data_IF_627953965469
#
_entry.id   IF_627953965469
#
_cell.length_a   1.000
_cell.length_b   1.000
_cell.length_c   1.000
_cell.angle_alpha   90.00
_cell.angle_beta   90.00
_cell.angle_gamma   90.00
#
_symmetry.space_group_name_H-M   'P 1'
#
loop_
_entity.id
_entity.type
_entity.pdbx_description
1 polymer ?
#
# COMPACT_ATOMS: atom_id res chain seq x y z
N UNK A 1 10.62 -10.44 25.24
CA UNK A 1 10.17 -9.44 23.95
C UNK A 1 9.31 -8.47 24.17
N UNK A 2 9.67 -6.81 24.50
CA UNK A 2 8.71 -5.68 24.48
C UNK A 2 7.76 -6.05 23.59
N UNK A 3 6.31 -5.81 23.92
CA UNK A 3 5.14 -5.58 23.10
C UNK A 3 6.01 -4.39 22.14
N UNK A 4 5.15 -5.00 21.09
CA UNK A 4 6.15 -4.15 19.73
C UNK A 4 5.10 -4.37 18.20
N UNK A 5 5.69 -3.50 16.92
CA UNK A 5 4.53 -3.93 15.50
C UNK A 5 4.31 -5.01 15.58
N UNK A 6 4.98 -6.17 15.91
CA UNK A 6 5.25 -7.62 15.56
C UNK A 6 4.35 -8.56 16.65
N UNK A 7 4.13 -8.18 18.10
CA UNK A 7 3.61 -8.99 19.07
C UNK A 7 2.83 -8.23 19.85
N UNK A 8 1.87 -8.92 20.27
CA UNK A 8 0.45 -7.98 21.40
C UNK A 8 -0.06 -9.17 22.51
N UNK A 9 0.16 -9.07 23.91
CA UNK A 9 -0.29 -10.09 24.60
C UNK A 9 -1.64 -9.88 25.44
N UNK A 10 -1.63 -10.67 26.09
CA UNK A 10 -3.27 -11.21 26.56
C UNK A 10 -2.90 -11.98 27.67
N UNK A 11 -3.56 -11.63 28.45
CA UNK A 11 -3.73 -12.27 29.65
C UNK A 11 -4.52 -13.11 29.86
N UNK A 12 -5.37 -13.50 29.67
CA UNK A 12 -6.49 -14.21 29.00
C UNK A 12 -7.47 -14.34 27.66
N UNK A 13 -8.34 -15.26 27.34
CA UNK A 13 -8.74 -15.18 26.39
C UNK A 13 -10.26 -14.71 26.58
N UNK A 14 -10.83 -13.12 26.12
CA UNK A 14 -11.57 -12.93 26.42
C UNK A 14 -13.09 -13.04 25.21
N UNK A 15 -13.61 -13.91 25.63
CA UNK A 15 -14.94 -14.68 24.78
C UNK A 15 -16.08 -13.43 24.61
N UNK A 16 -16.01 -12.74 25.60
CA UNK A 16 -17.16 -11.87 26.26
C UNK A 16 -17.22 -10.62 25.55
N UNK A 17 -15.65 -10.36 24.88
CA UNK A 17 -15.67 -8.89 24.39
C UNK A 17 -14.19 -9.45 23.11
N UNK A 18 -14.80 -10.37 22.28
CA UNK A 18 -13.56 -10.86 21.45
C UNK A 18 -13.07 -10.29 20.46
N UNK A 19 -13.97 -8.68 20.05
CA UNK A 19 -13.27 -7.72 19.29
C UNK A 19 -11.74 -7.10 20.16
N UNK A 20 -11.59 -7.04 21.29
CA UNK A 20 -10.55 -7.09 22.32
C UNK A 20 -9.07 -7.20 22.04
N UNK A 21 -9.46 -8.68 20.94
CA UNK A 21 -8.13 -9.13 20.46
C UNK A 21 -8.38 -9.46 18.64
N UNK A 22 -9.39 -9.50 18.46
CA UNK A 22 -9.45 -9.89 17.00
C UNK A 22 -9.35 -8.95 16.28
N UNK A 23 -9.59 -7.74 16.72
CA UNK A 23 -8.67 -6.14 16.10
C UNK A 23 -6.90 -6.11 15.53
N UNK A 24 -6.55 -7.28 16.49
CA UNK A 24 -5.00 -7.62 15.95
C UNK A 24 -5.14 -8.48 15.23
N UNK A 25 -5.98 -9.81 15.33
CA UNK A 25 -5.67 -10.60 14.11
C UNK A 25 -5.99 -9.77 12.62
N UNK A 26 -6.85 -9.26 12.65
CA UNK A 26 -7.00 -8.18 11.54
C UNK A 26 -6.12 -7.51 10.87
N UNK A 27 -5.54 -6.76 12.12
CA UNK A 27 -4.40 -5.88 12.05
C UNK A 27 -3.12 -6.70 11.83
N UNK A 28 -2.68 -7.57 11.93
CA UNK A 28 -1.22 -8.54 11.45
C UNK A 28 -1.84 -9.41 10.50
N UNK A 29 -2.81 -9.51 9.54
CA UNK A 29 -3.33 -10.34 8.68
C UNK A 29 -3.62 -8.71 7.21
N UNK A 30 -3.92 -7.89 7.62
CA UNK A 30 -3.45 -6.49 6.82
C UNK A 30 -2.23 -5.67 6.33
N UNK A 31 -1.16 -5.90 7.65
CA UNK A 31 0.09 -5.31 7.82
C UNK A 31 1.25 -6.69 7.47
N UNK A 32 2.27 -6.65 8.60
CA UNK A 32 3.51 -7.65 8.17
C UNK A 32 3.26 -9.67 8.29
N UNK A 33 2.49 -9.63 9.35
CA UNK A 33 1.83 -10.65 10.01
C UNK A 33 2.37 -10.22 11.61
N UNK A 34 2.00 -11.30 12.75
CA UNK A 34 2.72 -11.10 13.78
C UNK A 34 1.63 -12.14 15.21
N UNK A 35 2.25 -11.72 15.92
CA UNK A 35 2.03 -12.86 17.03
C UNK A 35 0.99 -12.27 17.99
N UNK A 36 -0.56 -13.13 18.80
CA UNK A 36 -1.11 -12.45 19.38
C UNK A 36 -0.74 -14.12 20.85
N UNK A 37 -0.20 -13.43 21.94
CA UNK A 37 0.60 -14.12 23.13
C UNK A 37 -0.85 -14.40 23.92
N UNK A 38 -0.96 -15.47 24.44
CA UNK A 38 -2.30 -15.81 25.16
C UNK A 38 -1.80 -15.97 26.55
N UNK A 39 -2.38 -15.79 27.89
CA UNK A 39 -1.80 -16.26 29.34
C UNK A 39 -0.51 -15.22 29.85
N UNK A 40 -0.25 -14.21 29.19
CA UNK A 40 0.61 -13.31 29.23
C UNK A 40 0.34 -11.84 29.47
N UNK A 41 0.56 -11.40 30.87
CA UNK A 41 -0.23 -9.55 31.21
C UNK A 41 0.56 -9.25 30.55
N UNK A 42 0.89 -7.91 30.02
CA UNK A 42 1.85 -7.19 29.48
C UNK A 42 1.86 -5.95 30.29
N UNK A 43 1.23 -5.22 31.12
CA UNK A 43 2.09 -4.59 32.18
C UNK A 43 1.72 -4.85 33.87
N UNK A 44 2.42 -4.82 34.53
CA UNK A 44 3.63 -4.88 34.64
C UNK A 44 3.49 -6.54 33.89
N UNK A 45 4.79 -7.29 33.06
CA UNK A 45 4.70 -8.59 32.25
C UNK A 45 5.03 -9.14 33.20
N UNK A 46 3.85 -10.46 33.07
CA UNK A 46 3.82 -11.32 33.75
C UNK A 46 2.99 -12.53 33.12
N UNK A 47 3.86 -14.14 33.42
CA UNK A 47 3.07 -14.83 33.07
C UNK A 47 1.89 -15.25 33.84
N UNK A 48 1.08 -15.39 33.34
CA UNK A 48 -0.23 -15.74 34.22
C UNK A 48 -0.53 -17.08 33.94
N UNK A 49 -0.42 -17.56 32.87
CA UNK A 49 -0.70 -19.24 32.17
C UNK A 49 -2.38 -19.13 31.79
N UNK A 50 -2.77 -20.08 31.02
CA UNK A 50 -3.45 -20.21 30.78
C UNK A 50 -4.73 -21.81 31.69
N UNK A 51 -5.95 -21.70 32.07
CA UNK A 51 -6.68 -22.75 32.18
C UNK A 51 -7.33 -23.23 30.83
N UNK A 52 -7.36 -24.77 30.55
CA UNK A 52 -7.94 -25.70 29.82
C UNK A 52 -7.65 -25.03 28.36
N UNK A 53 -5.98 -25.31 28.17
CA UNK A 53 -5.63 -24.48 26.88
C UNK A 53 -6.50 -25.17 25.64
N UNK A 54 -6.52 -26.51 25.55
CA UNK A 54 -7.64 -27.32 24.59
C UNK A 54 -8.44 -26.29 23.91
N UNK A 55 -9.42 -26.31 25.06
CA UNK A 55 -10.72 -25.09 24.91
C UNK A 55 -10.59 -23.73 24.65
N UNK A 56 -9.17 -23.10 25.07
CA UNK A 56 -8.62 -21.67 24.53
C UNK A 56 -8.55 -21.66 22.98
N UNK A 57 -7.42 -23.05 22.93
CA UNK A 57 -7.36 -23.15 21.06
C UNK A 57 -8.81 -23.75 20.28
N UNK A 58 -9.86 -24.27 20.59
CA UNK A 58 -10.74 -24.34 19.83
C UNK A 58 -11.62 -23.16 20.05
N UNK A 59 -12.19 -22.33 21.11
CA UNK A 59 -12.88 -21.61 20.78
C UNK A 59 -12.13 -19.74 20.03
N UNK A 60 -10.78 -19.76 19.95
CA UNK A 60 -9.76 -18.68 19.04
C UNK A 60 -10.27 -19.56 17.61
N UNK A 61 -10.04 -20.68 17.13
CA UNK A 61 -10.24 -20.80 16.31
C UNK A 61 -11.69 -20.77 15.50
N UNK A 62 -12.48 -21.30 16.35
CA UNK A 62 -14.36 -20.79 15.85
C UNK A 62 -14.26 -18.87 15.98
N UNK A 63 -13.97 -18.08 16.94
CA UNK A 63 -13.90 -17.16 16.83
C UNK A 63 -13.14 -16.58 15.70
N UNK A 64 -12.31 -16.98 14.99
CA UNK A 64 -11.37 -16.01 13.92
C UNK A 64 -12.44 -16.62 12.58
N UNK A 65 -12.72 -17.67 12.62
CA UNK A 65 -13.53 -18.43 11.62
C UNK A 65 -14.76 -17.51 10.99
N UNK A 66 -15.33 -17.16 12.52
CA UNK A 66 -16.97 -16.67 12.55
C UNK A 66 -16.90 -15.11 12.46
N UNK A 67 -15.80 -14.64 12.20
CA UNK A 67 -15.88 -13.01 12.63
C UNK A 67 -14.38 -12.80 11.85
N UNK A 68 -13.25 -13.24 11.51
CA UNK A 68 -12.49 -12.33 10.40
C UNK A 68 -12.92 -13.29 9.20
N UNK A 69 -13.10 -12.04 7.92
CA UNK A 69 -13.28 -12.17 6.82
C UNK A 69 -12.00 -11.40 5.79
N UNK A 70 -11.80 -12.06 4.90
CA UNK A 70 -11.80 -13.40 4.77
C UNK A 70 -10.85 -13.65 5.79
N UNK A 71 -10.94 -15.84 6.49
CA UNK A 71 -10.46 -15.98 7.25
C UNK A 71 -8.47 -15.85 7.16
N UNK A 72 -7.85 -15.77 7.48
CA UNK A 72 -6.37 -15.17 7.17
C UNK A 72 -5.51 -16.72 7.34
N UNK A 73 -4.29 -17.00 7.37
CA UNK A 73 -3.08 -17.91 7.45
C UNK A 73 -2.78 -17.89 8.90
N UNK A 74 -3.22 -18.81 9.48
CA UNK A 74 -2.98 -18.45 11.41
C UNK A 74 -2.11 -19.76 11.93
N UNK A 75 -1.58 -19.93 12.95
CA UNK A 75 -1.07 -21.25 13.23
C UNK A 75 -1.04 -20.71 15.17
N UNK A 76 -1.00 -21.74 15.84
CA UNK A 76 -1.29 -21.72 17.07
C UNK A 76 -0.65 -23.03 18.03
N UNK A 77 0.33 -22.58 18.56
CA UNK A 77 1.74 -23.45 19.17
C UNK A 77 1.13 -23.47 20.70
N UNK A 78 0.90 -24.27 21.28
CA UNK A 78 0.83 -23.99 23.07
C UNK A 78 2.51 -24.11 23.46
N UNK A 79 2.91 -23.26 24.63
CA UNK A 79 4.15 -23.83 25.05
C UNK A 79 3.97 -23.54 26.37
N UNK A 80 5.08 -23.52 27.29
CA UNK A 80 5.32 -23.53 28.55
C UNK A 80 6.33 -22.53 28.92
N UNK A 81 6.01 -21.74 29.96
CA UNK A 81 6.82 -20.74 30.61
C UNK A 81 6.61 -20.61 32.04
N UNK A 82 7.45 -20.94 33.07
CA UNK A 82 7.07 -20.32 34.51
C UNK A 82 6.48 -21.77 35.30
N UNK A 83 6.36 -23.00 34.29
CA UNK A 83 5.30 -24.24 34.92
C UNK A 83 3.91 -23.72 34.52
N UNK A 84 3.80 -22.70 33.94
CA UNK A 84 2.03 -22.25 33.15
C UNK A 84 2.35 -22.72 31.68
N UNK A 85 1.18 -23.03 31.30
CA UNK A 85 0.67 -23.48 29.44
C UNK A 85 0.49 -21.79 28.85
N UNK A 86 0.65 -21.39 28.17
CA UNK A 86 0.45 -20.07 27.15
C UNK A 86 -0.10 -20.24 26.00
N UNK A 87 -0.45 -19.81 25.23
CA UNK A 87 -0.67 -19.84 23.44
C UNK A 87 -0.04 -18.54 22.95
N UNK A 88 0.86 -18.91 21.54
CA UNK A 88 1.02 -18.08 20.34
C UNK A 88 0.60 -18.18 19.58
N UNK A 89 -0.69 -17.09 19.02
CA UNK A 89 -1.28 -17.47 17.57
C UNK A 89 -0.41 -16.53 16.48
N UNK A 90 0.38 -17.42 16.01
CA UNK A 90 0.96 -16.80 14.55
C UNK A 90 -0.22 -16.71 13.53
N UNK A 91 -0.22 -15.01 13.01
CA UNK A 91 -1.11 -14.85 11.90
C UNK A 91 0.45 -14.50 11.23
N UNK A 92 -0.41 -14.95 9.49
CA UNK A 92 0.81 -14.78 8.47
C UNK A 92 -0.23 -13.58 7.73
N UNK A 93 0.67 -12.43 7.21
CA UNK A 93 0.03 -11.93 6.45
C UNK A 93 -0.64 -12.91 4.78
N UNK A 94 -1.63 -12.31 4.09
CA UNK A 94 -2.07 -13.16 2.96
C UNK A 94 -2.29 -12.05 1.70
N UNK A 95 -2.43 -12.68 0.72
CA UNK A 95 -2.70 -12.29 -0.72
C UNK A 95 -4.27 -11.46 -0.57
N UNK A 96 -5.13 -12.31 0.05
CA UNK A 96 -6.96 -11.79 0.20
C UNK A 96 -7.57 -10.59 1.25
N UNK A 97 -6.54 -9.71 0.71
CA UNK A 97 -6.36 -8.37 1.33
C UNK A 97 -8.28 -7.76 0.98
N UNK A 98 -8.52 -6.79 1.91
CA UNK A 98 -8.69 -6.29 3.37
C UNK A 98 -9.44 -7.60 3.87
N UNK A 99 -8.36 -7.99 5.10
CA UNK A 99 -9.03 -8.77 6.10
C UNK A 99 -9.75 -8.23 7.53
N UNK A 100 -10.95 -8.64 6.67
CA UNK A 100 -12.12 -7.55 8.01
C UNK A 100 -12.50 -8.13 8.94
N UNK A 101 -12.37 -7.50 10.45
CA UNK A 101 -13.52 -7.92 11.54
C UNK A 101 -14.68 -7.62 11.14
N UNK A 102 -15.93 -8.62 11.29
CA UNK A 102 -17.38 -8.73 11.25
C UNK A 102 -17.94 -9.26 12.47
N UNK A 103 -18.98 -8.38 12.55
CA UNK A 103 -19.90 -8.77 13.54
C UNK A 103 -21.22 -8.33 13.82
N UNK A 104 -22.57 -7.95 13.98
CA UNK A 104 -23.65 -7.28 13.98
C UNK A 104 -23.60 -6.19 13.08
N UNK A 105 -23.65 -6.25 12.06
CA UNK A 105 -23.24 -4.75 11.00
C UNK A 105 -21.72 -4.07 10.54
N UNK A 106 -20.97 -4.70 11.90
CA UNK A 106 -19.67 -4.14 11.90
C UNK A 106 -19.15 -4.45 10.77
N UNK A 107 -17.85 -3.92 9.95
CA UNK A 107 -17.35 -4.43 8.96
C UNK A 107 -16.09 -3.59 8.61
N UNK A 108 -14.97 -3.75 9.55
CA UNK A 108 -14.06 -2.89 9.66
C UNK A 108 -12.50 -3.77 9.62
N UNK A 109 -11.77 -3.13 8.78
CA UNK A 109 -10.34 -3.56 8.57
C UNK A 109 -9.14 -2.87 9.66
N UNK A 110 -8.38 -3.39 10.36
CA UNK A 110 -7.49 -2.95 11.61
C UNK A 110 -6.32 -3.44 10.63
N UNK A 111 -5.40 -2.13 10.71
CA UNK A 111 -4.02 -2.23 10.40
C UNK A 111 -3.08 -2.01 11.91
N UNK A 112 -1.94 -2.62 11.65
CA UNK A 112 -1.18 -2.44 12.85
C UNK A 112 -0.02 -1.07 12.84
N UNK A 113 0.17 -0.53 13.68
CA UNK A 113 0.80 1.07 13.54
C UNK A 113 1.69 1.21 15.03
N UNK A 114 2.75 0.96 14.94
CA UNK A 114 3.62 0.41 16.25
C UNK A 114 2.81 -0.66 16.89
N UNK A 115 2.22 -0.35 18.35
CA UNK A 115 1.99 -1.50 18.98
C UNK A 115 0.58 -1.46 18.87
N UNK A 116 -0.16 -0.64 18.30
CA UNK A 116 -1.59 -0.52 18.45
C UNK A 116 -1.95 -1.01 16.93
N UNK A 117 -3.27 -1.14 17.28
CA UNK A 117 -4.22 -1.98 16.02
C UNK A 117 -5.45 -1.14 15.96
N UNK A 118 -5.09 -0.52 14.97
CA UNK A 118 -6.21 1.17 14.41
C UNK A 118 -6.86 0.76 13.07
N UNK A 119 -8.15 1.11 13.45
CA UNK A 119 -9.28 1.16 12.03
C UNK A 119 -8.60 1.99 10.71
N UNK A 120 -8.37 1.34 9.94
CA UNK A 120 -7.89 1.73 8.60
C UNK A 120 -8.77 3.09 7.74
N UNK A 121 -8.10 3.94 8.07
CA UNK A 121 -8.59 5.50 7.36
C UNK A 121 -8.77 4.80 5.72
N UNK A 122 -9.66 5.80 5.31
CA UNK A 122 -10.34 5.85 3.73
C UNK A 122 -9.32 5.44 2.73
N UNK A 123 -8.05 5.93 2.60
CA UNK A 123 -7.56 6.06 1.80
C UNK A 123 -6.21 4.47 2.10
N UNK A 124 -6.37 3.96 3.32
CA UNK A 124 -5.54 2.84 3.73
C UNK A 124 -6.28 1.53 3.07
N UNK A 125 -7.90 1.34 3.50
CA UNK A 125 -8.05 0.89 2.57
C UNK A 125 -8.57 0.60 1.74
N UNK A 126 -8.50 1.61 1.05
CA UNK A 126 -8.41 1.69 -1.16
C UNK A 126 -7.05 0.95 -0.94
N UNK A 127 -6.38 0.85 -0.59
CA UNK A 127 -4.86 0.79 -0.77
C UNK A 127 -4.86 -0.90 -0.61
N UNK A 128 -5.17 -1.30 0.48
CA UNK A 128 -5.41 -3.02 0.95
C UNK A 128 -6.35 -3.78 0.14
N UNK A 129 -7.39 -2.76 -0.69
CA UNK A 129 -8.52 -3.89 -1.59
C UNK A 129 -7.55 -3.79 -2.99
N UNK A 130 -6.75 -2.68 -3.47
CA UNK A 130 -6.17 -2.82 -4.32
C UNK A 130 -4.82 -3.51 -4.69
N UNK A 131 -4.13 -4.09 -3.54
CA UNK A 131 -3.51 -5.27 -3.13
C UNK A 131 -3.58 -6.45 -3.26
N UNK A 132 -5.35 -6.56 -2.28
CA UNK A 132 -5.88 -7.56 -2.56
C UNK A 132 -6.80 -7.99 -4.20
N UNK A 133 -6.51 -7.20 -4.99
CA UNK A 133 -6.68 -7.29 -6.26
C UNK A 133 -5.67 -7.34 -7.10
N UNK A 134 -4.51 -7.36 -6.92
CA UNK A 134 -3.40 -7.35 -7.19
C UNK A 134 -2.98 -6.36 -8.41
N UNK A 135 -3.66 -4.98 -8.35
CA UNK A 135 -3.88 -4.30 -8.48
C UNK A 135 -3.07 -2.55 -8.37
N UNK A 136 -2.43 -1.85 -9.20
CA UNK A 136 -1.97 -0.47 -8.49
C UNK A 136 -3.05 0.14 -9.09
N UNK A 137 -2.61 1.43 -8.71
CA UNK A 137 -3.71 2.84 -8.79
C UNK A 137 -3.36 3.21 -10.04
N UNK A 138 -2.66 3.04 -10.96
CA UNK A 138 -2.37 3.90 -12.52
C UNK A 138 -3.01 2.46 -13.63
N UNK A 139 -2.97 1.61 -13.38
CA UNK A 139 -3.79 -0.31 -14.33
C UNK A 139 -5.37 0.06 -13.11
N UNK A 140 -5.83 1.32 -12.95
CA UNK A 140 -7.41 1.27 -12.91
C UNK A 140 -8.26 2.06 -14.08
N UNK A 141 -8.90 1.92 -14.38
CA UNK A 141 -9.19 2.36 -15.86
C UNK A 141 -9.70 3.86 -15.46
N UNK A 142 -9.77 4.96 -15.78
CA UNK A 142 -10.13 5.89 -16.38
C UNK A 142 -11.43 6.58 -16.76
N UNK A 143 -12.44 7.92 -16.61
CA UNK A 143 -13.45 8.19 -17.42
C UNK A 143 -12.76 8.12 -18.87
N UNK A 144 -11.78 7.96 -19.75
CA UNK A 144 -11.36 8.57 -20.56
C UNK A 144 -11.16 7.08 -21.26
N UNK A 145 -11.61 6.92 -22.85
CA UNK A 145 -11.64 6.12 -24.03
C UNK A 145 -10.35 6.31 -24.86
N UNK A 146 -10.05 5.45 -25.62
CA UNK A 146 -9.02 5.52 -26.56
C UNK A 146 -9.20 6.58 -27.72
N UNK A 147 -10.69 6.73 -27.87
CA UNK A 147 -11.26 7.52 -28.69
C UNK A 147 -11.06 8.77 -27.80
N UNK A 148 -10.72 8.90 -26.93
CA UNK A 148 -10.54 11.00 -26.41
C UNK A 148 -9.50 11.06 -26.37
N UNK A 149 -8.32 10.36 -26.48
CA UNK A 149 -6.69 10.77 -26.29
C UNK A 149 -6.49 10.17 -27.48
N UNK A 150 -4.65 10.83 -27.60
CA UNK A 150 -3.67 10.37 -28.50
C UNK A 150 -2.59 9.99 -27.76
N UNK A 151 -2.08 8.92 -28.48
CA UNK A 151 -0.33 8.89 -28.14
C UNK A 151 0.99 8.93 -29.06
N UNK A 152 0.94 10.12 -29.88
CA UNK A 152 1.58 10.05 -30.67
C UNK A 152 3.34 10.70 -29.98
N UNK A 153 3.17 10.89 -29.16
CA UNK A 153 4.73 10.87 -28.44
C UNK A 153 5.01 9.84 -27.90
N UNK A 154 4.58 9.32 -27.61
CA UNK A 154 4.65 7.77 -26.80
C UNK A 154 5.36 6.92 -27.97
N UNK A 155 4.08 7.03 -29.24
CA UNK A 155 4.75 6.27 -30.65
C UNK A 155 5.70 6.69 -30.85
N UNK A 156 5.92 7.63 -31.08
CA UNK A 156 7.30 8.77 -31.54
C UNK A 156 8.59 8.25 -30.69
N UNK A 157 8.27 7.71 -29.53
CA UNK A 157 9.25 8.27 -28.78
C UNK A 157 9.74 6.52 -28.90
N UNK A 158 8.71 5.37 -28.45
CA UNK A 158 8.65 4.05 -28.95
C UNK A 158 9.73 3.75 -30.21
N UNK A 159 8.95 4.15 -31.22
CA UNK A 159 10.24 4.11 -32.42
C UNK A 159 11.54 4.61 -32.68
N UNK A 160 11.97 5.43 -31.66
CA UNK A 160 13.05 6.15 -31.46
C UNK A 160 13.92 5.12 -30.53
N UNK A 161 13.20 4.75 -29.79
CA UNK A 161 14.19 3.75 -29.00
C UNK A 161 14.59 2.40 -29.13
N UNK A 162 13.48 1.95 -29.71
CA UNK A 162 13.21 0.51 -29.85
C UNK A 162 13.28 -0.05 -31.60
N UNK A 163 13.46 1.02 -32.37
CA UNK A 163 13.55 1.02 -34.06
C UNK A 163 12.05 0.01 -34.59
N UNK A 164 11.41 0.01 -33.64
CA UNK A 164 10.16 -0.70 -34.54
C UNK A 164 8.73 0.27 -34.17
N UNK A 165 7.79 -0.13 -35.36
CA UNK A 165 6.28 0.63 -35.03
C UNK A 165 5.60 0.56 -33.86
N UNK A 166 4.92 1.61 -33.24
CA UNK A 166 4.26 1.35 -32.35
C UNK A 166 2.60 1.13 -32.83
N UNK A 167 2.57 -0.18 -32.13
CA UNK A 167 0.93 -0.64 -32.52
C UNK A 167 0.19 -0.31 -31.48
N UNK A 168 -0.66 0.64 -31.51
CA UNK A 168 -1.67 0.91 -30.87
C UNK A 168 -2.78 -0.09 -29.89
N UNK A 169 -3.30 -1.02 -30.62
CA UNK A 169 -4.10 -2.10 -30.03
C UNK A 169 -3.48 -2.74 -29.31
N UNK A 170 -1.94 -3.01 -29.33
CA UNK A 170 -0.83 -4.28 -28.92
C UNK A 170 -0.45 -3.61 -28.12
N UNK A 171 0.72 -2.34 -28.05
CA UNK A 171 1.46 -1.95 -27.10
C UNK A 171 0.45 -1.13 -26.15
N UNK A 172 -0.56 -0.54 -26.24
CA UNK A 172 -0.96 -0.17 -25.24
C UNK A 172 -1.88 -0.96 -24.24
N UNK A 173 -2.71 -2.70 -24.81
CA UNK A 173 -3.06 -3.19 -23.47
C UNK A 173 -1.71 -4.24 -23.05
N UNK A 174 -0.68 -4.02 -23.74
CA UNK A 174 0.23 -5.33 -22.87
C UNK A 174 0.75 -4.60 -22.30
N UNK A 175 1.01 -3.21 -22.12
CA UNK A 175 1.59 -2.17 -21.15
C UNK A 175 0.66 -1.73 -20.06
N UNK A 176 -0.64 -1.91 -20.30
CA UNK A 176 -1.51 -1.73 -19.18
C UNK A 176 -2.03 0.30 -19.24
N UNK A 177 -2.20 0.61 -20.69
CA UNK A 177 -2.03 1.80 -20.57
C UNK A 177 -3.26 1.84 -21.01
N UNK A 178 -4.25 0.84 -21.39
CA UNK A 178 -5.37 0.50 -21.96
C UNK A 178 -5.49 -0.63 -21.53
N UNK A 179 -7.52 -0.81 -21.34
CA UNK A 179 -7.63 -1.96 -20.53
C UNK A 179 -8.54 -2.56 -21.81
N UNK A 180 -8.75 -4.17 -21.89
CA UNK A 180 -9.00 -4.87 -22.85
C UNK A 180 -11.04 -4.32 -23.51
N UNK A 181 -11.68 -3.34 -23.11
CA UNK A 181 -12.70 -2.67 -23.15
C UNK A 181 -12.62 -1.58 -23.88
N UNK A 182 -10.96 -0.91 -23.99
CA UNK A 182 -10.47 0.11 -24.63
C UNK A 182 -10.66 1.79 -23.37
N UNK A 183 -10.84 1.31 -22.45
CA UNK A 183 -10.44 2.35 -21.46
C UNK A 183 -9.04 3.07 -20.78
N UNK A 184 -9.07 4.07 -21.40
CA UNK A 184 -7.36 4.69 -21.08
C UNK A 184 -6.98 4.42 -19.10
N UNK A 185 -6.26 3.92 -18.79
CA UNK A 185 -5.90 3.73 -17.28
C UNK A 185 -5.39 5.08 -16.79
N UNK A 186 -4.97 5.08 -15.73
CA UNK A 186 -4.23 6.70 -14.53
C UNK A 186 -3.22 6.37 -15.41
N UNK A 187 -2.69 5.41 -15.97
CA UNK A 187 -0.85 5.54 -15.95
C UNK A 187 -1.43 5.89 -17.83
N UNK A 188 -1.83 5.81 -18.36
CA UNK A 188 -2.05 5.89 -19.69
C UNK A 188 -2.11 7.47 -19.96
N UNK A 189 -2.79 7.97 -18.66
CA UNK A 189 -3.43 9.88 -18.90
C UNK A 189 -2.09 10.10 -18.63
N UNK A 190 -1.06 9.50 -17.63
CA UNK A 190 0.10 10.31 -17.66
C UNK A 190 0.95 10.70 -19.10
N UNK A 191 0.49 9.48 -19.92
CA UNK A 191 1.54 9.32 -21.01
C UNK A 191 0.63 9.62 -22.79
N UNK A 192 -0.63 10.04 -22.17
CA UNK A 192 -1.51 10.92 -23.56
C UNK A 192 -0.85 12.03 -24.24
N UNK A 193 -1.42 12.46 -25.20
CA UNK A 193 -0.95 13.83 -25.79
C UNK A 193 -1.60 15.28 -25.02
N UNK A 194 -2.71 14.95 -24.86
CA UNK A 194 -3.88 16.05 -24.08
C UNK A 194 -3.63 16.67 -22.46
N UNK A 195 -2.57 15.96 -21.90
CA UNK A 195 -2.63 16.81 -21.03
C UNK A 195 -3.72 17.48 -20.18
N UNK A 196 -4.59 16.32 -19.66
CA UNK A 196 -5.81 15.88 -19.06
C UNK A 196 -5.89 16.16 -17.03
N UNK A 197 -4.71 15.81 -17.04
CA UNK A 197 -4.15 15.56 -15.67
C UNK A 197 -3.15 17.09 -15.32
N UNK A 198 -4.24 17.77 -14.52
CA UNK A 198 -3.59 19.12 -14.23
C UNK A 198 -2.40 19.33 -13.17
N UNK A 199 -2.37 18.06 -12.81
CA UNK A 199 -1.17 17.95 -11.99
C UNK A 199 0.05 17.37 -12.39
N UNK A 200 0.20 16.84 -13.52
CA UNK A 200 1.31 16.49 -13.96
C UNK A 200 2.02 17.40 -14.79
N UNK A 201 3.07 18.30 -13.85
CA UNK A 201 3.58 18.96 -13.86
C UNK A 201 5.28 19.17 -13.49
N UNK A 202 6.01 20.00 -13.73
CA UNK A 202 7.47 19.67 -12.95
C UNK A 202 7.83 21.04 -12.68
N UNK A 203 8.37 21.71 -11.55
CA UNK A 203 8.95 23.01 -11.80
C UNK A 203 10.37 23.25 -11.17
N UNK A 204 10.94 23.66 -11.97
CA UNK A 204 12.88 23.91 -12.03
C UNK A 204 13.32 24.99 -12.10
N UNK A 205 14.12 25.10 -10.98
CA UNK A 205 14.40 26.62 -10.33
C UNK A 205 15.91 26.42 -10.18
N UNK A 206 16.71 27.48 -11.09
CA UNK A 206 17.63 27.09 -10.96
C UNK A 206 18.16 29.07 -9.48
N UNK A 207 19.44 28.48 -8.79
CA UNK A 207 19.77 29.10 -7.60
C UNK A 207 20.76 29.87 -7.70
N UNK A 208 21.27 30.87 -7.15
CA UNK A 208 22.56 31.82 -7.20
C UNK A 208 23.36 31.32 -6.18
N UNK A 209 22.99 30.20 -5.41
CA UNK A 209 23.58 29.70 -4.31
C UNK A 209 23.48 28.27 -4.14
N UNK A 210 24.05 27.39 -2.99
CA UNK A 210 23.50 26.38 -2.54
C UNK A 210 22.52 25.83 -2.19
N UNK A 211 21.61 27.34 -1.64
CA UNK A 211 20.17 27.08 -0.91
C UNK A 211 19.33 27.46 -1.78
N UNK A 212 17.98 27.06 -1.44
CA UNK A 212 16.74 27.70 -1.68
C UNK A 212 17.02 29.66 -0.92
N UNK A 213 16.38 30.32 -2.28
CA UNK A 213 16.26 31.63 -1.57
C UNK A 213 14.80 32.36 -2.41
N UNK A 214 14.58 33.82 -2.31
CA UNK A 214 13.52 34.07 -2.48
C UNK A 214 13.61 34.38 -4.49
N UNK A 215 12.58 33.59 -4.43
CA UNK A 215 12.29 32.99 -6.40
C UNK A 215 12.28 34.33 -7.21
N UNK A 216 12.17 35.69 -6.41
CA UNK A 216 12.04 36.93 -7.18
C UNK A 216 14.25 37.48 -7.35
N UNK A 217 14.43 37.20 -6.06
CA UNK A 217 15.50 37.90 -5.98
C UNK A 217 16.79 36.70 -6.44
N UNK A 218 16.66 35.23 -6.32
CA UNK A 218 17.78 34.66 -5.72
C UNK A 218 17.71 33.68 -7.21
N UNK A 219 16.95 33.41 -7.88
CA UNK A 219 16.07 32.52 -8.97
C UNK A 219 17.05 33.02 -10.29
N UNK A 220 18.16 32.71 -10.65
CA UNK A 220 18.40 32.96 -12.32
C UNK A 220 18.03 32.24 -13.14
N UNK A 221 17.18 30.94 -13.29
CA UNK A 221 16.11 30.48 -14.09
C UNK A 221 15.30 29.55 -13.06
N UNK A 222 13.93 29.99 -14.14
CA UNK A 222 12.61 29.43 -13.47
C UNK A 222 11.87 29.32 -14.52
N UNK A 223 11.32 28.00 -14.50
CA UNK A 223 10.29 27.17 -15.49
C UNK A 223 9.39 26.20 -15.20
N UNK A 224 8.28 26.13 -15.79
CA UNK A 224 7.28 25.21 -14.96
C UNK A 224 7.20 24.32 -16.53
N UNK A 225 7.36 23.22 -16.52
CA UNK A 225 6.78 22.27 -17.41
C UNK A 225 5.52 21.49 -17.04
N UNK A 226 4.50 21.48 -17.98
CA UNK A 226 2.91 20.75 -18.11
C UNK A 226 3.03 19.93 -18.84
N UNK A 227 2.36 19.02 -18.91
CA UNK A 227 1.89 18.27 -19.56
C UNK A 227 1.93 16.38 -19.75
N UNK A 228 2.72 15.33 -20.96
CA UNK A 228 2.66 14.18 -20.77
C UNK A 228 4.43 14.14 -19.73
N UNK A 229 4.45 12.95 -19.43
CA UNK A 229 5.76 12.24 -18.67
C UNK A 229 6.76 12.23 -19.31
N UNK A 230 6.72 11.76 -20.60
CA UNK A 230 8.00 11.97 -21.94
C UNK A 230 8.24 13.34 -21.73
N UNK A 231 7.27 13.92 -22.21
CA UNK A 231 7.89 15.56 -22.88
C UNK A 231 8.67 16.45 -20.85
N UNK A 232 7.74 16.15 -19.66
CA UNK A 232 8.11 16.34 -18.77
C UNK A 232 9.99 16.02 -18.51
N UNK A 233 10.01 14.61 -18.80
CA UNK A 233 11.06 14.18 -18.59
C UNK A 233 12.27 14.74 -19.15
N UNK A 234 12.11 14.59 -21.02
CA UNK A 234 13.08 15.66 -21.60
C UNK A 234 13.03 16.94 -20.96
N UNK A 235 12.22 17.89 -21.12
CA UNK A 235 12.06 19.24 -20.67
C UNK A 235 12.89 19.22 -19.24
N UNK A 236 12.87 18.53 -18.20
CA UNK A 236 13.44 18.37 -17.07
C UNK A 236 15.01 18.27 -17.56
N UNK A 237 15.31 16.82 -18.09
CA UNK A 237 16.62 16.69 -18.13
C UNK A 237 17.16 17.93 -18.97
N UNK A 238 16.99 18.59 -20.18
CA UNK A 238 17.23 20.01 -20.59
C UNK A 238 17.19 20.84 -19.97
N UNK A 239 16.59 21.25 -19.19
CA UNK A 239 16.84 22.49 -17.88
C UNK A 239 18.09 22.40 -17.22
N UNK A 240 18.11 21.08 -16.74
CA UNK A 240 19.08 20.50 -15.30
C UNK A 240 20.06 20.95 -16.49
N UNK A 241 20.54 20.19 -17.89
CA UNK A 241 21.52 20.28 -18.36
C UNK A 241 22.16 21.44 -19.02
N UNK A 242 20.80 22.44 -19.16
CA UNK A 242 21.40 23.59 -19.57
C UNK A 242 22.34 24.63 -18.39
N UNK A 243 21.22 24.25 -16.87
CA UNK A 243 21.91 24.92 -15.85
C UNK A 243 22.90 24.22 -15.50
N UNK A 244 23.39 23.41 -15.30
CA UNK A 244 24.86 22.45 -14.96
C UNK A 244 25.73 23.07 -15.19
N UNK A 245 27.02 23.38 -14.30
CA UNK A 245 27.90 23.83 -14.46
C UNK A 245 29.24 22.29 -14.89
N UNK A 246 28.74 21.54 -14.85
CA UNK A 246 28.82 20.22 -14.82
C UNK A 246 29.13 19.74 -16.69
N UNK A 247 30.13 20.51 -17.32
CA UNK A 247 31.24 19.95 -18.59
C UNK A 247 30.85 17.98 -18.58
N UNK A 248 30.04 17.44 -19.22
CA UNK A 248 30.26 16.01 -19.28
C UNK A 248 30.85 16.00 -20.26
N UNK A 249 32.37 15.89 -20.34
CA UNK A 249 33.49 14.95 -21.23
C UNK A 249 32.89 13.71 -21.65
#
# INVERSE_FOLDING_TARGET
LLEGSSVDYKEALEIKKPRSWLKSVSAFANSFGGHIVFGVRDNPREVCGLDNPQEVISKITELIKARIDPTPRYQLHAFSEDDKICIDLEIQNGPAYPYYYRFEGVCVAYIRNGDQSEETSRQQLSALILKGMNKTFDALPSPYHMGDVSFTLLAATFKNALKEDFQPDKDLLSTTLVTEDGQVTNGGLLLCDQGVLSQSRIFCTRWKGTHKGNIDADALDDKEYEGNLIYLLKSGSEFIRNNSKVRFV
#
